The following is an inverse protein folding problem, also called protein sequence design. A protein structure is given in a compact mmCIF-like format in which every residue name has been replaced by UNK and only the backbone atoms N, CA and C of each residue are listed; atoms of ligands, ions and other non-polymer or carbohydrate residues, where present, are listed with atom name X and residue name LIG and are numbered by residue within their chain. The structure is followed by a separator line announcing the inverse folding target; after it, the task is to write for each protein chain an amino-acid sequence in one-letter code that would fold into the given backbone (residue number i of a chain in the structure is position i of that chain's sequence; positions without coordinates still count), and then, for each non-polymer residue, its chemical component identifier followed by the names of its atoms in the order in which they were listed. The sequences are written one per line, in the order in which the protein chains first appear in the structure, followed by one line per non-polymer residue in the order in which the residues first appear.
data_IF_232217684645
#
_entry.id   IF_232217684645
#
_cell.length_a   1.000
_cell.length_b   1.000
_cell.length_c   1.000
_cell.angle_alpha   90.00
_cell.angle_beta   90.00
_cell.angle_gamma   90.00
#
_symmetry.space_group_name_H-M   'P 1'
#
loop_
_entity.id
_entity.type
_entity.pdbx_description
1 polymer ?
#
# COMPACT_ATOMS: atom_id res chain seq x y z
N UNK A 1 24.91 -17.99 12.88
CA UNK A 1 23.80 -17.85 12.16
C UNK A 1 22.53 -17.78 12.29
N UNK A 2 22.13 -18.82 12.88
CA UNK A 2 20.99 -19.19 13.44
C UNK A 2 20.10 -18.36 14.29
N UNK A 3 20.83 -18.45 15.26
CA UNK A 3 20.70 -17.38 16.30
C UNK A 3 20.49 -15.79 16.44
N UNK A 4 21.06 -15.27 15.00
CA UNK A 4 20.88 -14.03 15.30
C UNK A 4 19.21 -13.70 14.87
N UNK A 5 18.37 -14.19 13.24
CA UNK A 5 17.34 -14.37 13.38
C UNK A 5 16.05 -14.47 14.15
N UNK A 6 16.37 -15.60 15.19
CA UNK A 6 15.75 -15.31 16.74
C UNK A 6 15.53 -14.12 17.27
N UNK A 7 16.71 -13.43 17.89
CA UNK A 7 16.84 -12.05 17.95
C UNK A 7 15.83 -11.47 17.40
N UNK A 8 16.29 -11.26 16.30
CA UNK A 8 15.35 -10.23 15.35
C UNK A 8 13.65 -10.17 15.52
N UNK A 9 13.43 -11.20 15.34
CA UNK A 9 12.15 -12.12 15.57
C UNK A 9 11.34 -11.27 16.72
N UNK A 10 12.11 -12.00 17.90
CA UNK A 10 12.03 -11.35 19.49
C UNK A 10 11.87 -9.65 19.83
N UNK A 11 12.85 -9.71 18.82
CA UNK A 11 12.95 -7.98 18.87
C UNK A 11 12.27 -7.31 18.01
N UNK A 12 11.55 -7.85 17.43
CA UNK A 12 10.45 -7.22 15.87
C UNK A 12 8.59 -7.36 17.15
N UNK A 13 8.74 -8.37 17.73
CA UNK A 13 7.36 -8.47 18.61
C UNK A 13 7.50 -7.57 19.49
N UNK A 14 8.85 -7.62 20.47
CA UNK A 14 8.78 -6.93 21.81
C UNK A 14 8.64 -5.28 21.26
N UNK A 15 9.18 -4.65 19.85
CA UNK A 15 8.61 -3.39 19.37
C UNK A 15 7.36 -3.37 19.24
N UNK A 16 6.55 -4.39 18.25
CA UNK A 16 5.16 -4.00 18.21
C UNK A 16 4.37 -4.13 19.14
N UNK A 17 4.37 -4.74 20.38
CA UNK A 17 4.03 -4.83 21.20
C UNK A 17 3.92 -3.17 21.80
N UNK A 18 5.19 -2.99 22.25
CA UNK A 18 5.23 -1.26 22.25
C UNK A 18 4.52 -0.23 21.96
N UNK A 19 4.48 -0.26 20.51
CA UNK A 19 3.69 0.45 19.52
C UNK A 19 2.11 0.40 20.09
N UNK A 20 1.77 -1.14 20.01
CA UNK A 20 0.55 -1.22 20.07
C UNK A 20 0.31 -0.43 21.73
N UNK A 21 0.97 -0.91 22.68
CA UNK A 21 0.74 -0.25 23.63
C UNK A 21 0.22 1.11 23.76
N UNK A 22 0.89 2.23 23.49
CA UNK A 22 1.72 3.28 23.26
C UNK A 22 -0.10 3.89 22.36
N UNK A 23 -0.39 3.08 21.22
CA UNK A 23 -1.79 3.76 20.55
C UNK A 23 -2.80 3.45 21.85
N UNK A 24 -2.54 2.00 21.99
CA UNK A 24 -4.08 1.99 23.46
C UNK A 24 -4.16 3.34 24.50
N UNK A 25 -2.66 3.40 24.72
CA UNK A 25 -2.62 5.12 25.43
C UNK A 25 -3.20 6.22 25.03
N UNK A 26 -2.82 6.15 23.59
CA UNK A 26 -3.09 7.41 23.02
C UNK A 26 -4.37 7.73 22.48
N UNK A 27 -5.62 7.09 23.41
CA UNK A 27 -7.26 7.03 23.17
C UNK A 27 -7.70 6.54 21.67
N UNK A 28 -7.22 6.35 20.96
CA UNK A 28 -7.42 6.90 19.43
C UNK A 28 -8.57 5.58 19.14
N UNK A 29 -9.37 5.91 18.40
CA UNK A 29 -10.59 4.51 17.92
C UNK A 29 -9.78 3.31 17.49
N UNK A 30 -10.05 1.92 18.12
CA UNK A 30 -9.15 1.21 17.07
C UNK A 30 -10.04 0.82 15.69
N UNK A 31 -11.13 1.78 15.21
CA UNK A 31 -11.71 1.76 14.20
C UNK A 31 -11.27 2.53 13.14
N UNK A 32 -10.90 3.96 13.62
CA UNK A 32 -10.33 5.18 12.91
C UNK A 32 -8.75 4.43 12.57
N UNK A 33 -7.85 3.83 13.45
CA UNK A 33 -6.74 3.35 13.01
C UNK A 33 -6.84 2.26 12.10
N UNK A 34 -7.92 1.29 11.87
CA UNK A 34 -8.02 0.18 10.56
C UNK A 34 -8.72 0.62 9.68
N UNK A 35 -9.48 1.91 9.82
CA UNK A 35 -10.08 2.36 8.44
C UNK A 35 -8.80 3.21 7.80
N UNK A 36 -7.57 3.77 8.49
CA UNK A 36 -6.59 4.45 7.43
C UNK A 36 -5.67 3.05 7.66
N UNK A 37 -5.43 2.25 8.05
CA UNK A 37 -4.87 1.58 7.26
C UNK A 37 -5.19 0.42 6.41
N UNK A 38 -6.69 -0.11 6.58
CA UNK A 38 -6.95 -0.34 5.42
C UNK A 38 -6.68 0.12 4.18
N UNK A 39 -7.54 1.29 3.85
CA UNK A 39 -7.20 2.68 3.12
C UNK A 39 -5.87 2.17 2.60
N UNK A 40 -4.67 2.58 3.11
CA UNK A 40 -3.61 2.83 2.78
C UNK A 40 -2.93 1.11 2.17
N UNK A 41 -3.36 -0.02 2.43
CA UNK A 41 -3.44 -1.03 2.35
C UNK A 41 -4.11 -1.43 1.14
N UNK A 42 -4.82 -0.87 0.35
CA UNK A 42 -5.92 -1.31 -0.37
C UNK A 42 -5.55 -0.11 -1.26
N UNK A 43 -4.76 0.95 -1.56
CA UNK A 43 -4.09 1.78 -2.21
C UNK A 43 -2.76 1.76 -2.85
N UNK A 44 -2.12 0.97 -2.12
CA UNK A 44 -0.81 0.69 -1.99
C UNK A 44 -0.95 -0.77 -3.22
N UNK A 45 -0.43 -2.11 -2.25
CA UNK A 45 -0.18 -3.29 -2.52
C UNK A 45 -1.14 -4.03 -3.09
N UNK A 46 -2.18 -3.67 -2.79
CA UNK A 46 -3.51 -4.43 -3.69
C UNK A 46 -3.47 -4.53 -5.37
N UNK A 47 -2.81 -3.62 -5.88
CA UNK A 47 -3.19 -3.42 -7.39
C UNK A 47 -1.53 -4.27 -7.94
N UNK A 48 -0.78 -3.82 -7.01
CA UNK A 48 1.14 -4.76 -7.39
C UNK A 48 0.09 -5.72 -7.26
N UNK A 49 -0.31 -6.74 -6.39
CA UNK A 49 -0.60 -8.06 -6.18
C UNK A 49 -1.30 -8.54 -6.94
N UNK A 50 -2.46 -7.78 -7.28
CA UNK A 50 -3.67 -8.45 -8.32
C UNK A 50 -2.63 -8.62 -9.62
N UNK A 51 -2.09 -7.55 -10.41
CA UNK A 51 -1.76 -7.26 -11.52
C UNK A 51 0.01 -8.39 -11.49
N UNK A 52 0.53 -8.45 -10.63
CA UNK A 52 1.29 -9.29 -10.46
C UNK A 52 1.15 -10.88 -10.66
N UNK A 53 -0.02 -11.49 -9.97
CA UNK A 53 -0.69 -12.49 -10.29
C UNK A 53 -1.11 -12.70 -11.33
N UNK A 54 -2.01 -11.72 -11.94
CA UNK A 54 -2.59 -12.33 -12.87
C UNK A 54 -2.24 -11.56 -14.45
N UNK A 55 -1.39 -10.57 -14.81
CA UNK A 55 -0.94 -9.95 -15.61
C UNK A 55 0.40 -10.70 -16.25
N UNK A 56 0.53 -11.05 -17.47
CA UNK A 56 1.51 -11.78 -18.03
C UNK A 56 2.40 -11.67 -18.32
N UNK A 57 2.11 -9.46 -18.42
CA UNK A 57 3.35 -9.05 -19.07
C UNK A 57 3.27 -8.13 -17.80
N UNK A 58 4.15 -8.73 -16.95
CA UNK A 58 3.93 -8.14 -15.80
C UNK A 58 5.78 -7.49 -15.92
N UNK A 59 5.70 -6.16 -15.33
CA UNK A 59 6.56 -4.85 -15.51
C UNK A 59 7.45 -4.82 -14.25
N UNK A 60 8.03 -4.66 -13.75
CA UNK A 60 8.92 -4.26 -12.06
C UNK A 60 8.53 -2.66 -11.87
N UNK A 61 8.85 -1.97 -13.28
CA UNK A 61 8.59 -0.66 -13.34
C UNK A 61 7.31 -0.10 -13.28
N UNK A 62 6.47 -0.97 -13.43
CA UNK A 62 5.24 -0.25 -13.99
C UNK A 62 4.53 -0.76 -12.43
N UNK A 63 5.03 -1.96 -11.59
CA UNK A 63 4.89 -2.04 -10.38
C UNK A 63 4.95 -1.23 -9.07
N UNK A 64 6.08 -0.86 -9.59
CA UNK A 64 6.97 0.39 -8.45
C UNK A 64 6.07 1.12 -8.57
N UNK A 65 5.77 1.70 -9.78
CA UNK A 65 5.23 3.26 -10.27
C UNK A 65 4.03 3.23 -9.79
N UNK A 66 3.09 2.21 -9.62
CA UNK A 66 1.43 2.26 -9.39
C UNK A 66 1.70 2.55 -8.22
N UNK A 67 2.22 1.52 -7.37
CA UNK A 67 2.71 1.07 -5.86
C UNK A 67 2.87 2.99 -5.30
N UNK A 68 3.81 3.50 -5.76
CA UNK A 68 4.10 4.79 -5.07
C UNK A 68 3.27 5.55 -5.22
N UNK A 69 3.00 5.94 -6.67
CA UNK A 69 1.41 6.79 -7.04
C UNK A 69 0.00 6.25 -6.16
N UNK A 70 -0.33 5.21 -6.18
CA UNK A 70 -1.37 4.75 -4.87
C UNK A 70 -1.36 5.60 -3.49
N UNK A 71 0.38 4.82 -3.05
CA UNK A 71 0.08 5.40 -1.74
C UNK A 71 0.52 7.25 -1.61
N UNK A 72 0.88 7.79 -2.94
CA UNK A 72 1.17 9.13 -2.95
C UNK A 72 -0.28 9.90 -2.73
N UNK A 73 -1.21 9.30 -3.62
CA UNK A 73 -2.48 9.59 -3.71
C UNK A 73 -3.10 9.87 -1.95
N UNK A 74 -3.07 8.83 -1.69
CA UNK A 74 -3.86 8.54 -0.26
C UNK A 74 -2.94 9.26 1.00
N UNK A 75 -1.89 9.64 0.92
CA UNK A 75 -1.25 10.21 1.68
C UNK A 75 -1.11 11.92 1.63
N UNK A 76 -1.48 11.86 0.23
CA UNK A 76 -2.03 13.36 -0.41
C UNK A 76 -3.53 13.63 0.82
N UNK A 77 -4.23 13.01 0.43
CA UNK A 77 -5.69 12.81 0.78
C UNK A 77 -5.32 13.18 2.80
N UNK A 78 -4.69 12.29 3.19
CA UNK A 78 -4.49 12.47 4.80
C UNK A 78 -3.48 14.21 5.11
N UNK A 79 -3.28 14.77 4.17
CA UNK A 79 -2.33 15.79 4.46
C UNK A 79 -3.44 16.97 4.32
N UNK A 80 -4.50 16.53 3.09
CA UNK A 80 -5.36 17.67 2.40
C UNK A 80 -6.73 17.10 2.47
N UNK A 81 -7.30 16.94 3.55
CA UNK A 81 -8.48 16.38 4.23
C UNK A 81 -9.59 17.41 3.35
N UNK A 82 -9.32 18.59 2.61
CA UNK A 82 -10.99 19.79 2.32
C UNK A 82 -10.89 19.05 0.71
N UNK A 83 -10.07 17.59 0.15
CA UNK A 83 -10.41 17.52 -1.10
C UNK A 83 -11.65 16.88 -1.13
N UNK A 84 -12.72 16.92 -1.21
CA UNK A 84 -14.23 16.86 -0.95
C UNK A 84 -14.55 16.04 -2.58
N UNK A 85 -14.16 14.94 -2.88
CA UNK A 85 -14.12 13.98 -4.39
C UNK A 85 -15.67 13.44 -4.58
N UNK A 86 -16.85 13.49 -3.28
CA UNK A 86 -17.54 12.80 -3.66
C UNK A 86 -17.76 11.30 -3.24
N UNK A 87 -16.43 10.57 -3.52
CA UNK A 87 -16.10 9.51 -3.32
C UNK A 87 -15.07 9.39 -2.31
N UNK A 88 -14.94 7.65 -1.80
CA UNK A 88 -13.83 7.69 -0.86
C UNK A 88 -12.48 7.47 -1.73
N UNK A 89 -11.42 8.38 -1.61
CA UNK A 89 -10.28 8.62 -2.16
C UNK A 89 -9.48 6.95 -2.26
N UNK A 90 -9.47 6.26 -1.24
CA UNK A 90 -8.80 4.68 -1.56
C UNK A 90 -9.81 4.05 -2.86
N UNK A 91 -10.55 4.48 -2.65
CA UNK A 91 -10.85 4.10 -4.59
C UNK A 91 -10.59 4.55 -5.77
N UNK A 92 -10.06 5.64 -5.51
CA UNK A 92 -9.81 6.66 -6.59
C UNK A 92 -8.34 6.11 -7.12
N UNK A 93 -7.31 6.09 -5.43
CA UNK A 93 -5.69 5.74 -5.56
C UNK A 93 -6.27 4.10 -6.53
N UNK A 94 -6.56 3.29 -5.45
CA UNK A 94 -7.15 2.16 -6.66
C UNK A 94 -6.87 1.76 -8.06
N UNK A 95 -7.96 3.26 -8.34
CA UNK A 95 -8.20 3.31 -9.99
C UNK A 95 -7.09 3.61 -11.02
N UNK A 96 -6.36 4.80 -10.31
CA UNK A 96 -5.31 5.34 -10.80
C UNK A 96 -4.13 5.01 -10.96
N UNK A 97 -4.02 4.01 -10.00
CA UNK A 97 -2.87 2.77 -9.68
C UNK A 97 -3.04 1.51 -10.82
N UNK A 98 -4.17 1.35 -10.96
CA UNK A 98 -4.82 0.26 -12.04
C UNK A 98 -4.42 0.91 -13.38
N UNK A 99 -5.07 1.97 -13.42
CA UNK A 99 -4.53 2.39 -14.75
C UNK A 99 -3.26 2.81 -15.01
N UNK A 100 -2.71 3.47 -14.23
CA UNK A 100 -1.07 3.54 -14.49
C UNK A 100 -0.42 2.36 -14.44
N UNK A 101 -0.47 1.10 -14.20
CA UNK A 101 -0.12 -0.04 -14.11
C UNK A 101 -0.47 -0.40 -15.46
N UNK A 102 -1.53 -0.57 -16.43
CA UNK A 102 -1.91 -1.34 -17.32
C UNK A 102 -1.12 -0.30 -18.44
N UNK A 103 -0.93 1.17 -18.37
CA UNK A 103 -0.80 2.16 -19.25
C UNK A 103 0.55 1.74 -19.57
N UNK A 104 1.04 1.56 -18.31
CA UNK A 104 2.73 1.55 -18.66
C UNK A 104 3.44 -0.02 -19.06
N UNK A 105 2.58 -1.03 -18.36
CA UNK A 105 2.97 -2.45 -19.21
C UNK A 105 1.87 -2.37 -20.15
N UNK A 106 1.21 -1.46 -20.70
CA UNK A 106 1.68 -1.82 -22.28
C UNK A 106 2.23 -0.61 -23.56
N UNK A 107 2.65 0.27 -22.52
CA UNK A 107 3.61 1.18 -23.17
C UNK A 107 4.88 0.65 -23.88
N UNK A 108 5.03 -0.77 -23.27
CA UNK A 108 6.64 -1.18 -23.08
C UNK A 108 5.81 -2.51 -24.39
N UNK A 109 6.77 -3.07 -25.15
CA UNK A 109 6.93 -3.93 -26.22
C UNK A 109 6.98 -5.40 -25.44
N UNK A 110 6.10 -5.86 -25.54
CA UNK A 110 5.82 -7.61 -24.71
C UNK A 110 7.46 -8.31 -25.02
N UNK A 111 7.93 -8.60 -24.09
CA UNK A 111 8.81 -9.44 -23.78
C UNK A 111 8.78 -10.55 -25.14
N UNK A 112 10.23 -10.77 -25.92
CA UNK A 112 10.10 -11.94 -27.01
C UNK A 112 10.24 -13.39 -26.13
N UNK A 113 9.11 -14.16 -26.47
CA UNK A 113 8.45 -15.05 -25.97
C UNK A 113 9.63 -16.67 -26.49
#
# INVERSE_FOLDING_TARGET
PGTAMMKVTQACVVATTVVSVAFAFAGESAFSLLEGSYALTLAGPFVVLVFGLFWRRGDERAAVTSLVLGYAITLAEMIWPDIDLGVPVPLVALAVSALVYVALSLARPAPPA
#
